data_IF_540666549143
#
_entry.id   IF_540666549143
#
_cell.length_a   1.000
_cell.length_b   1.000
_cell.length_c   1.000
_cell.angle_alpha   90.00
_cell.angle_beta   90.00
_cell.angle_gamma   90.00
#
_symmetry.space_group_name_H-M   'P 1'
#
loop_
_entity.id
_entity.type
_entity.pdbx_description
1 polymer ?
#
# COMPACT_ATOMS: atom_id res chain seq x y z
N UNK A 1 27.34 -16.12 15.82
CA UNK A 1 25.95 -15.86 15.21
C UNK A 1 25.48 -14.83 15.79
N UNK A 2 25.30 -13.80 15.56
CA UNK A 2 25.02 -12.50 15.56
C UNK A 2 23.27 -12.13 15.70
N UNK A 3 23.03 -12.65 17.62
CA UNK A 3 21.51 -12.03 18.12
C UNK A 3 20.99 -11.17 17.19
N UNK A 4 20.35 -11.20 15.99
CA UNK A 4 19.27 -10.14 14.88
C UNK A 4 18.52 -9.81 16.29
N UNK A 5 18.22 -8.62 16.75
CA UNK A 5 16.98 -7.95 17.80
C UNK A 5 15.70 -8.47 17.07
N UNK A 6 15.12 -9.47 17.37
CA UNK A 6 13.67 -9.93 17.19
C UNK A 6 12.94 -8.29 17.20
N UNK A 7 12.64 -8.13 15.82
CA UNK A 7 11.44 -7.29 15.54
C UNK A 7 10.74 -7.02 16.72
N UNK A 8 10.28 -5.73 17.83
CA UNK A 8 9.83 -5.55 18.54
C UNK A 8 8.22 -6.15 17.68
N UNK A 9 7.17 -7.07 17.92
CA UNK A 9 6.36 -7.31 17.48
C UNK A 9 5.19 -6.46 18.26
N UNK A 10 5.32 -5.69 19.33
CA UNK A 10 4.53 -4.59 19.04
C UNK A 10 3.49 -3.69 18.34
N UNK A 11 4.54 -3.06 17.36
CA UNK A 11 4.78 -2.69 15.88
C UNK A 11 3.38 -3.05 14.86
N UNK A 12 3.85 -4.10 14.56
CA UNK A 12 2.76 -5.15 13.88
C UNK A 12 1.74 -5.53 14.05
N UNK A 13 1.65 -5.94 15.76
CA UNK A 13 0.48 -6.02 16.15
C UNK A 13 -0.48 -4.58 16.37
N UNK A 14 -0.28 -3.65 16.39
CA UNK A 14 -0.85 -2.24 16.12
C UNK A 14 -1.27 -2.07 15.12
N UNK A 15 -1.19 -2.46 13.95
CA UNK A 15 -1.74 -2.96 12.43
C UNK A 15 -2.67 -3.75 13.07
N UNK A 16 -2.18 -5.01 13.62
CA UNK A 16 -3.43 -6.27 13.47
C UNK A 16 -4.59 -5.70 13.97
N UNK A 17 -4.49 -5.11 15.45
CA UNK A 17 -5.49 -4.26 16.32
C UNK A 17 -6.04 -3.63 15.54
N UNK A 18 -5.86 -2.44 15.37
CA UNK A 18 -6.38 -1.45 14.25
C UNK A 18 -7.00 -1.67 13.49
N UNK A 19 -6.48 -3.21 12.48
CA UNK A 19 -7.64 -3.52 11.71
C UNK A 19 -9.10 -4.80 12.39
N UNK A 20 -8.72 -4.94 13.18
CA UNK A 20 -9.64 -5.84 14.03
C UNK A 20 -10.59 -4.85 14.23
N UNK A 21 -10.29 -3.86 15.20
CA UNK A 21 -11.25 -3.39 16.07
C UNK A 21 -12.51 -2.32 14.92
N UNK A 22 -11.04 -2.03 13.61
CA UNK A 22 -12.30 -1.43 12.97
C UNK A 22 -13.25 -2.22 12.00
N UNK A 23 -12.80 -3.55 11.87
CA UNK A 23 -13.54 -4.40 11.20
C UNK A 23 -14.55 -4.27 12.07
N UNK A 24 -14.86 -4.85 13.46
CA UNK A 24 -15.82 -5.27 14.24
C UNK A 24 -16.14 -3.98 14.50
N UNK A 25 -16.26 -3.03 14.74
CA UNK A 25 -16.80 -2.09 14.39
C UNK A 25 -18.17 -1.19 13.98
N UNK A 26 -17.27 -1.41 12.08
CA UNK A 26 -17.78 -1.46 11.11
C UNK A 26 -19.03 -2.86 10.92
N UNK A 27 -19.09 -3.42 11.97
CA UNK A 27 -19.56 -4.78 11.30
C UNK A 27 -19.45 -5.43 10.01
N UNK A 28 -18.33 -5.10 9.34
CA UNK A 28 -18.41 -5.35 8.19
C UNK A 28 -16.70 -5.28 7.65
N UNK A 29 -16.21 -5.79 6.63
CA UNK A 29 -15.09 -6.21 6.20
C UNK A 29 -13.93 -7.42 6.13
N UNK A 30 -12.51 -7.32 6.09
CA UNK A 30 -11.65 -8.49 5.82
C UNK A 30 -10.65 -8.33 7.19
N UNK A 31 -10.84 -8.59 8.13
CA UNK A 31 -9.70 -8.90 9.02
C UNK A 31 -8.37 -9.88 8.48
N UNK A 32 -8.52 -10.66 8.09
CA UNK A 32 -7.66 -12.23 8.14
C UNK A 32 -6.31 -11.61 6.80
N UNK A 33 -6.74 -10.89 5.88
CA UNK A 33 -5.42 -10.30 4.87
C UNK A 33 -4.38 -9.34 6.06
N UNK A 34 -4.85 -8.31 6.85
CA UNK A 34 -4.46 -6.97 7.51
C UNK A 34 -3.83 -7.69 8.58
N UNK A 35 -4.12 -9.13 9.19
CA UNK A 35 -3.65 -9.68 10.59
C UNK A 35 -2.27 -10.66 9.88
N UNK A 36 -2.67 -11.27 8.96
CA UNK A 36 -1.39 -12.33 8.17
C UNK A 36 -0.35 -11.25 7.24
N UNK A 37 -0.90 -10.10 7.17
CA UNK A 37 0.81 -9.37 6.16
C UNK A 37 1.21 -8.29 7.13
N UNK A 38 0.76 -8.12 8.67
CA UNK A 38 1.18 -7.20 8.81
C UNK A 38 2.36 -6.97 8.89
N UNK A 39 3.56 -7.82 9.16
CA UNK A 39 5.01 -7.95 10.08
C UNK A 39 5.55 -7.19 8.46
N UNK A 40 4.92 -7.93 7.24
CA UNK A 40 5.73 -7.27 5.59
C UNK A 40 5.08 -6.24 5.50
N UNK A 41 4.19 -5.71 5.78
CA UNK A 41 3.98 -4.19 6.03
C UNK A 41 4.82 -3.64 6.71
N UNK A 42 4.84 -3.85 7.72
CA UNK A 42 5.70 -2.91 8.98
C UNK A 42 7.01 -3.02 8.38
N UNK A 43 7.72 -3.98 8.16
CA UNK A 43 9.03 -3.95 7.23
C UNK A 43 9.22 -3.00 6.27
N UNK A 44 8.33 -3.16 4.98
CA UNK A 44 8.41 -2.61 4.12
C UNK A 44 8.23 -1.21 4.42
N UNK A 45 7.17 -0.86 5.11
CA UNK A 45 6.58 0.92 5.49
C UNK A 45 7.87 1.44 6.29
N UNK A 46 8.41 0.62 7.11
CA UNK A 46 9.54 1.50 8.59
C UNK A 46 10.92 1.35 7.86
N UNK A 47 11.14 0.37 6.99
CA UNK A 47 12.66 0.19 6.43
C UNK A 47 13.26 0.55 4.65
N UNK A 48 12.37 0.26 4.08
CA UNK A 48 12.26 0.36 2.91
C UNK A 48 11.70 1.45 2.32
N UNK A 49 10.32 1.32 1.95
CA UNK A 49 9.57 2.58 1.49
C UNK A 49 9.46 3.72 1.88
N UNK A 50 9.98 4.55 0.67
CA UNK A 50 10.27 6.19 1.03
C UNK A 50 9.31 6.92 0.27
N UNK A 51 9.07 7.54 1.58
CA UNK A 51 7.80 8.53 1.01
C UNK A 51 7.41 9.21 2.52
N UNK A 52 6.77 10.47 1.90
CA UNK A 52 6.06 11.59 3.03
C UNK A 52 4.86 11.52 3.18
N UNK A 53 4.20 11.36 4.40
CA UNK A 53 3.30 11.22 5.62
C UNK A 53 2.79 12.72 5.03
N UNK A 54 3.96 14.17 5.45
CA UNK A 54 3.24 15.24 5.16
C UNK A 54 3.31 16.26 3.33
N UNK A 55 3.66 15.03 2.32
CA UNK A 55 3.69 15.47 1.06
C UNK A 55 3.54 14.02 0.00
N UNK A 56 2.22 13.25 0.59
CA UNK A 56 1.89 12.39 -0.39
C UNK A 56 1.77 12.56 -1.70
N UNK A 57 2.21 14.22 -2.26
CA UNK A 57 2.03 14.20 -3.92
C UNK A 57 3.85 14.28 -4.26
N UNK A 58 4.63 14.17 -3.30
CA UNK A 58 6.18 14.06 -3.55
C UNK A 58 6.31 13.69 -5.28
N UNK A 59 7.12 14.09 -5.97
CA UNK A 59 7.37 13.11 -7.34
C UNK A 59 8.26 11.59 -7.21
N UNK A 60 8.89 12.00 -6.31
CA UNK A 60 10.03 10.77 -6.48
C UNK A 60 9.50 9.49 -4.91
N UNK A 61 8.95 10.15 -4.50
CA UNK A 61 8.11 8.90 -3.60
C UNK A 61 8.58 7.64 -4.03
N UNK A 62 8.45 6.53 -3.38
CA UNK A 62 8.53 4.80 -3.66
C UNK A 62 6.62 4.99 -3.48
N UNK A 63 6.10 3.92 -4.54
CA UNK A 63 4.54 4.12 -5.01
C UNK A 63 4.42 3.10 -4.41
N UNK A 64 2.96 2.80 -3.58
CA UNK A 64 2.68 1.54 -2.74
C UNK A 64 1.42 0.82 -3.18
N UNK A 65 0.87 -0.10 -4.01
CA UNK A 65 -0.13 -0.69 -3.82
C UNK A 65 -0.66 -1.96 -3.61
N UNK A 66 -1.70 -1.60 -2.98
CA UNK A 66 -2.50 -2.63 -1.82
C UNK A 66 -3.55 -3.30 -2.90
N UNK A 67 -3.02 -4.30 -4.03
CA UNK A 67 -3.97 -4.96 -5.04
C UNK A 67 -5.01 -6.07 -4.71
N UNK A 68 -4.64 -6.92 -3.58
CA UNK A 68 -5.44 -7.23 -3.01
C UNK A 68 -6.45 -7.04 -2.22
N UNK A 69 -7.21 -5.38 -2.72
CA UNK A 69 -7.85 -4.53 -1.72
C UNK A 69 -8.76 -4.17 -1.06
N UNK A 70 -9.39 -5.85 -0.45
CA UNK A 70 -9.88 -6.17 0.09
C UNK A 70 -9.34 -6.02 1.41
N UNK A 71 -8.22 -5.94 1.78
CA UNK A 71 -7.19 -6.13 3.00
C UNK A 71 -7.30 -4.24 3.18
N UNK A 72 -7.81 -3.58 3.36
CA UNK A 72 -8.08 -1.88 3.11
C UNK A 72 -7.78 -1.34 4.52
N UNK A 73 -8.40 -2.21 5.43
CA UNK A 73 -7.66 -1.54 7.02
C UNK A 73 -6.46 -1.92 7.14
N UNK A 74 -5.32 -2.62 6.14
CA UNK A 74 -3.97 -2.76 6.51
C UNK A 74 -3.49 -1.45 5.95
N UNK A 75 -3.77 -0.81 4.71
CA UNK A 75 -3.17 0.40 4.21
C UNK A 75 -3.68 1.57 5.23
N UNK A 76 -5.00 1.48 5.49
CA UNK A 76 -5.27 2.87 6.14
C UNK A 76 -4.75 2.55 7.84
N UNK A 77 -4.30 1.65 8.48
CA UNK A 77 -3.65 1.68 9.76
C UNK A 77 -2.28 1.97 9.61
N UNK A 78 -1.50 1.80 8.05
CA UNK A 78 -0.24 2.31 7.80
C UNK A 78 -0.14 3.42 7.95
N UNK A 79 -0.95 4.11 6.89
CA UNK A 79 -1.45 5.45 6.58
C UNK A 79 -1.20 6.40 8.05
N UNK A 80 -2.34 5.38 9.31
CA UNK A 80 -2.66 6.28 10.24
C UNK A 80 -1.26 6.54 10.91
N UNK A 81 -0.87 5.31 11.22
CA UNK A 81 0.24 4.90 12.06
C UNK A 81 1.69 5.84 11.46
N UNK A 82 1.90 6.58 10.34
CA UNK A 82 3.11 6.48 9.58
C UNK A 82 2.80 8.30 9.66
N UNK A 83 1.50 8.71 9.90
CA UNK A 83 1.51 10.21 10.60
C UNK A 83 0.88 11.00 8.59
N UNK A 84 0.19 9.96 8.00
CA UNK A 84 -0.53 10.88 7.05
C UNK A 84 -1.68 11.34 7.39
N UNK A 85 -2.40 12.62 7.06
CA UNK A 85 -3.75 13.05 7.05
C UNK A 85 -4.89 11.75 7.38
N UNK A 86 -4.79 11.26 8.03
CA UNK A 86 -5.74 10.24 8.52
C UNK A 86 -6.10 9.61 9.85
N UNK A 87 -6.58 10.62 10.72
CA UNK A 87 -6.47 10.74 11.89
C UNK A 87 -7.20 9.61 12.53
N UNK A 88 -6.77 8.74 13.81
CA UNK A 88 -7.80 7.83 14.26
C UNK A 88 -9.58 7.75 14.31
N UNK A 89 -10.11 8.76 14.20
CA UNK A 89 -11.65 8.77 13.99
C UNK A 89 -11.41 8.51 12.63
N UNK A 90 -11.06 8.83 11.64
CA UNK A 90 -11.31 8.17 10.38
C UNK A 90 -11.60 6.33 10.34
N UNK A 91 -10.57 5.85 11.04
CA UNK A 91 -10.47 4.31 11.10
C UNK A 91 -11.68 3.74 12.26
N UNK A 92 -12.25 4.63 12.94
CA UNK A 92 -13.34 4.53 13.89
C UNK A 92 -14.26 4.54 12.75
N UNK A 93 -14.60 5.37 11.75
CA UNK A 93 -15.71 5.39 10.77
C UNK A 93 -15.28 4.54 9.21
N UNK A 94 -14.79 3.25 9.67
CA UNK A 94 -14.03 2.52 8.40
C UNK A 94 -15.31 2.38 7.92
N UNK A 95 -15.53 2.12 6.80
CA UNK A 95 -17.32 2.01 5.68
C UNK A 95 -17.85 2.66 6.01
N UNK A 96 -18.07 4.12 6.52
CA UNK A 96 -19.31 4.84 6.71
C UNK A 96 -19.36 5.81 6.33
N UNK A 97 -20.26 6.45 5.66
CA UNK A 97 -20.81 7.20 4.30
C UNK A 97 -19.78 8.72 4.81
N UNK A 98 -18.91 8.98 3.64
CA UNK A 98 -18.23 10.12 3.42
C UNK A 98 -17.02 9.68 4.41
N UNK A 99 -16.21 8.52 4.99
CA UNK A 99 -15.62 8.56 5.74
C UNK A 99 -14.34 8.67 4.11
N UNK A 100 -13.30 8.57 5.09
CA UNK A 100 -11.96 8.33 4.09
C UNK A 100 -11.38 7.13 4.34
N UNK A 101 -11.99 6.33 4.59
CA UNK A 101 -11.54 4.79 4.87
C UNK A 101 -13.21 3.56 3.91
N UNK A 102 -13.51 3.54 2.84
CA UNK A 102 -13.95 3.33 2.09
C UNK A 102 -13.96 1.71 2.78
N UNK A 103 -14.98 0.65 2.09
CA UNK A 103 -14.61 -0.64 2.45
C UNK A 103 -13.24 -1.35 1.46
N UNK A 104 -13.01 -0.39 0.09
CA UNK A 104 -11.93 -0.53 -0.43
C UNK A 104 -11.47 0.68 -0.69
N UNK A 105 -9.74 0.87 -0.83
CA UNK A 105 -8.92 1.42 -1.18
C UNK A 105 -9.24 2.86 -2.64
N UNK A 106 -9.60 4.06 -2.13
CA UNK A 106 -9.89 4.70 -3.32
C UNK A 106 -9.12 6.04 -3.16
N UNK A 107 -8.84 5.97 -5.00
CA UNK A 107 -7.73 7.36 -4.85
C UNK A 107 -8.41 8.41 -4.98
N UNK A 108 -7.84 9.58 -4.61
CA UNK A 108 -8.31 11.05 -4.83
C UNK A 108 -9.15 11.23 -3.36
N UNK A 109 -9.53 10.14 -2.43
CA UNK A 109 -10.33 10.56 -1.59
C UNK A 109 -9.86 10.36 0.17
N UNK A 110 -8.32 9.33 0.27
CA UNK A 110 -8.07 8.52 1.23
C UNK A 110 -6.20 9.25 0.57
N UNK A 111 -5.54 9.83 1.28
CA UNK A 111 -4.21 10.40 0.98
C UNK A 111 -3.79 9.16 1.47
N UNK A 112 -2.44 9.35 0.56
CA UNK A 112 -1.01 7.99 0.48
C UNK A 112 -2.19 6.72 -0.61
N UNK A 113 -3.16 6.77 -0.87
CA UNK A 113 -3.78 5.82 -1.74
C UNK A 113 -3.24 5.89 -3.35
N UNK A 114 -2.17 4.84 -3.53
CA UNK A 114 -1.62 5.90 -5.25
C UNK A 114 -2.97 5.13 -6.11
N UNK A 115 -3.62 3.90 -5.96
CA UNK A 115 -4.67 3.85 -6.86
C UNK A 115 -5.72 3.22 -6.55
N UNK A 116 -6.99 2.97 -7.06
CA UNK A 116 -8.55 2.49 -6.52
C UNK A 116 -7.81 1.00 -7.15
N UNK A 117 -8.20 0.33 -5.57
CA UNK A 117 -8.31 -1.70 -5.89
C UNK A 117 -9.51 -2.03 -5.43
N UNK A 118 -9.59 -2.77 -6.09
CA UNK A 118 -11.00 -3.36 -5.08
C UNK A 118 -11.14 -5.14 -6.08
N UNK A 119 -11.68 -4.85 -7.70
CA UNK A 119 -10.88 -5.45 -8.61
C UNK A 119 -9.95 -6.53 -8.92
N UNK A 120 -9.79 -7.62 -8.45
CA UNK A 120 -8.42 -8.29 -8.59
C UNK A 120 -7.92 -7.99 -9.90
N UNK A 121 -6.42 -8.55 -9.51
CA UNK A 121 -5.53 -8.09 -10.42
C UNK A 121 -5.31 -6.91 -11.62
N UNK A 122 -6.32 -5.85 -11.25
CA UNK A 122 -5.94 -4.73 -11.52
C UNK A 122 -4.32 -4.07 -10.65
N UNK A 123 -4.92 -3.94 -9.48
CA UNK A 123 -3.63 -3.14 -8.99
C UNK A 123 -2.20 -3.29 -9.49
N UNK A 124 -2.46 -4.71 -9.59
CA UNK A 124 -0.76 -5.58 -9.86
C UNK A 124 -0.39 -4.70 -11.02
N UNK A 125 -1.68 -4.66 -11.71
CA UNK A 125 -1.34 -4.62 -13.80
C UNK A 125 -1.36 -2.58 -13.44
N UNK A 126 -1.70 -2.12 -12.59
CA UNK A 126 -1.49 -0.47 -11.77
C UNK A 126 0.02 -0.33 -11.72
N UNK A 127 0.34 -0.98 -10.76
CA UNK A 127 2.05 -1.15 -10.37
C UNK A 127 3.00 -0.99 -11.49
N UNK A 128 2.43 -2.35 -12.09
CA UNK A 128 3.58 -2.74 -13.13
C UNK A 128 3.64 -1.15 -14.07
N UNK A 129 2.08 -0.48 -14.37
CA UNK A 129 2.58 0.79 -15.32
C UNK A 129 3.45 1.60 -14.52
N UNK A 130 2.78 2.38 -13.22
CA UNK A 130 3.75 3.15 -12.79
C UNK A 130 5.44 2.92 -12.42
N UNK A 131 5.78 1.38 -12.71
CA UNK A 131 7.11 1.00 -12.70
C UNK A 131 7.80 1.39 -14.09
N UNK A 132 6.90 1.18 -15.30
CA UNK A 132 7.40 1.51 -16.26
C UNK A 132 7.48 3.03 -16.62
N UNK A 133 5.92 3.75 -16.13
CA UNK A 133 6.23 5.35 -16.05
C UNK A 133 7.40 5.56 -15.49
N UNK A 134 8.01 5.16 -14.10
CA UNK A 134 9.19 5.70 -13.58
C UNK A 134 10.35 5.46 -14.60
N UNK A 135 10.36 4.44 -14.87
CA UNK A 135 11.40 4.32 -16.09
C UNK A 135 12.03 5.11 -17.24
N UNK A 136 10.67 4.77 -17.88
CA UNK A 136 10.58 5.97 -18.99
C UNK A 136 11.10 7.99 -18.28
N UNK A 137 10.54 7.95 -17.46
CA UNK A 137 11.03 9.52 -17.10
C UNK A 137 12.50 9.17 -16.77
N UNK A 138 12.92 8.41 -15.80
CA UNK A 138 14.18 8.14 -15.26
C UNK A 138 15.52 8.28 -16.88
N UNK A 139 14.70 7.31 -18.05
CA UNK A 139 15.50 7.29 -19.14
C UNK A 139 15.23 8.93 -19.67
N UNK A 140 14.35 9.70 -19.62
CA UNK A 140 14.46 10.76 -20.22
C UNK A 140 15.12 12.04 -19.70
N UNK A 141 14.86 12.12 -18.16
CA UNK A 141 15.59 13.13 -17.40
C UNK A 141 16.19 13.07 -16.35
N UNK A 142 16.96 12.27 -15.92
CA UNK A 142 18.21 11.90 -15.20
C UNK A 142 19.26 11.81 -16.39
N UNK A 143 20.75 12.64 -15.83
CA UNK A 143 22.06 12.91 -15.97
C UNK A 143 22.80 12.24 -15.82
N UNK A 144 23.78 12.24 -15.70
CA UNK A 144 25.25 11.70 -15.47
C UNK A 144 25.38 12.83 -14.02
N UNK A 145 25.56 12.04 -13.00
CA UNK A 145 25.22 12.23 -11.79
C UNK A 145 24.27 13.05 -11.17
N UNK A 146 22.78 13.33 -11.74
CA UNK A 146 21.90 13.81 -11.64
C UNK A 146 20.86 12.78 -11.77
N UNK A 147 20.59 12.10 -10.61
CA UNK A 147 19.00 10.59 -10.70
C UNK A 147 17.90 11.90 -10.23
N UNK A 148 16.91 12.21 -10.93
CA UNK A 148 15.86 13.35 -10.22
C UNK A 148 14.68 12.43 -10.37
N UNK A 149 14.67 11.47 -11.02
CA UNK A 149 13.47 10.22 -10.84
C UNK A 149 14.62 8.74 -10.67
N UNK A 150 14.06 8.12 -9.70
CA UNK A 150 15.07 7.04 -8.98
C UNK A 150 13.65 6.71 -7.90
N UNK A 151 13.08 5.84 -7.86
CA UNK A 151 12.00 5.55 -6.57
C UNK A 151 11.69 3.94 -7.44
N UNK A 152 11.27 3.68 -6.71
CA UNK A 152 10.44 2.03 -6.56
C UNK A 152 8.75 2.22 -6.45
N UNK A 153 8.23 0.48 -7.07
CA UNK A 153 7.22 0.39 -6.69
C UNK A 153 7.08 -1.01 -6.13
N UNK A 154 6.09 -0.85 -5.34
CA UNK A 154 5.53 -1.76 -4.16
C UNK A 154 4.38 -2.20 -4.74
N UNK A 155 3.27 -3.31 -4.99
CA UNK A 155 2.74 -4.20 -4.70
C UNK A 155 2.74 -5.31 -3.97
N UNK A 156 1.43 -5.05 -2.82
CA UNK A 156 1.33 -6.22 -2.17
C UNK A 156 -0.29 -7.02 -3.10
N UNK A 157 -0.11 -8.32 -2.79
CA UNK A 157 -1.23 -9.24 -3.60
C UNK A 157 -1.12 -10.34 -3.22
N UNK A 158 -2.52 -10.91 -3.50
CA UNK A 158 -3.14 -12.53 -3.05
C UNK A 158 -3.09 -13.56 -3.95
N UNK A 159 -3.53 -14.68 -3.26
CA UNK A 159 -3.72 -15.46 -4.72
C UNK A 159 -4.86 -15.28 -6.21
N UNK A 160 -6.06 -14.63 -5.00
CA UNK A 160 -7.00 -13.96 -6.09
C UNK A 160 -6.38 -12.79 -7.50
N UNK A 161 -5.98 -12.52 -7.18
CA UNK A 161 -4.80 -11.10 -7.95
C UNK A 161 -4.06 -11.84 -9.20
N UNK A 162 -3.43 -13.33 -8.39
CA UNK A 162 -3.07 -13.96 -9.45
C UNK A 162 -3.23 -14.85 -10.43
N UNK A 163 -4.52 -15.20 -10.21
CA UNK A 163 -5.79 -15.79 -11.08
C UNK A 163 -6.34 -15.39 -11.82
N UNK A 164 -6.32 -14.06 -11.95
CA UNK A 164 -7.12 -12.92 -12.78
C UNK A 164 -6.26 -12.76 -13.95
N UNK A 165 -6.73 -12.95 -15.55
CA UNK A 165 -5.80 -13.23 -16.29
C UNK A 165 -4.63 -11.85 -16.50
N UNK A 166 -5.13 -10.50 -16.27
CA UNK A 166 -5.37 -9.38 -16.54
C UNK A 166 -3.29 -9.39 -15.96
N UNK A 167 -3.16 -10.30 -14.34
CA UNK A 167 -2.19 -10.77 -13.74
C UNK A 167 -1.12 -11.27 -14.61
N UNK A 168 -1.00 -12.21 -15.48
CA UNK A 168 -0.92 -13.10 -16.43
C UNK A 168 -0.04 -11.93 -17.63
N UNK A 169 -0.71 -11.30 -18.34
CA UNK A 169 -0.46 -9.67 -19.44
C UNK A 169 0.44 -9.00 -18.29
N UNK A 170 -0.16 -8.72 -17.31
CA UNK A 170 0.93 -7.66 -16.55
C UNK A 170 2.27 -8.47 -16.25
N UNK A 171 2.76 -9.12 -15.93
CA UNK A 171 3.83 -9.83 -15.37
C UNK A 171 4.93 -10.36 -15.99
N UNK A 172 3.74 -10.65 -17.27
CA UNK A 172 4.88 -11.45 -18.75
C UNK A 172 5.85 -10.00 -19.16
N UNK A 173 4.79 -8.86 -19.71
CA UNK A 173 5.12 -7.56 -20.12
C UNK A 173 6.22 -6.87 -19.33
N UNK A 174 6.28 -7.12 -17.66
CA UNK A 174 7.26 -6.71 -16.86
C UNK A 174 8.66 -7.06 -16.87
N UNK A 175 8.10 -8.71 -16.83
CA UNK A 175 9.57 -9.49 -17.35
C UNK A 175 9.92 -9.29 -18.43
N UNK A 176 9.72 -8.81 -19.51
CA UNK A 176 10.26 -8.47 -21.09
C UNK A 176 11.75 -7.41 -21.39
#
# INVERSE_FOLDING_TARGET
>A
MRDLPVSDPSMANAIRVLAMDAVQQANSGHPGAPMGMADIAHVLWTRHLRHSPTDPAWADRDRFVLSNGHGSMLIYALLHLTGYDLPIEQLRQFRQLHSRTPGHPEVGITPGIETTTGPLGQGLANAVGMALAQALLAREFNRPDHQIVNHNTYAFVGDGCLMEGISHEACSLAGT
#
